data_IF_992564202143
#
_entry.id   IF_992564202143
#
_cell.length_a   1.000
_cell.length_b   1.000
_cell.length_c   1.000
_cell.angle_alpha   90.00
_cell.angle_beta   90.00
_cell.angle_gamma   90.00
#
_symmetry.space_group_name_H-M   'P 1'
#
loop_
_entity.id
_entity.type
_entity.pdbx_description
1 polymer ?
#
# COMPACT_ATOMS: atom_id res chain seq x y z
N UNK A 1 -11.07 -25.72 13.04
CA UNK A 1 -10.63 -24.50 13.09
C UNK A 1 -10.41 -24.13 12.63
N UNK A 2 -10.38 -23.45 12.75
CA UNK A 2 -9.81 -23.28 12.09
C UNK A 2 -9.51 -22.39 12.25
N UNK A 3 -9.37 -22.19 12.27
CA UNK A 3 -8.64 -21.45 12.10
C UNK A 3 -8.42 -20.19 11.19
N UNK A 4 -8.45 -20.34 10.75
CA UNK A 4 -7.59 -19.23 10.21
C UNK A 4 -7.94 -18.29 10.45
N UNK A 5 -8.26 -18.32 10.66
CA UNK A 5 -8.24 -17.31 11.04
C UNK A 5 -7.35 -16.40 11.69
N UNK A 6 -7.41 -16.36 11.58
CA UNK A 6 -6.67 -16.35 11.81
C UNK A 6 -5.90 -15.04 11.50
N UNK A 7 -5.20 -15.67 10.66
CA UNK A 7 -4.47 -15.00 10.84
C UNK A 7 -5.42 -13.94 10.23
N UNK A 8 -6.20 -13.44 9.90
CA UNK A 8 -6.80 -12.34 9.83
C UNK A 8 -6.26 -11.74 10.72
N UNK A 9 -4.94 -11.05 10.29
CA UNK A 9 -4.81 -10.00 11.27
C UNK A 9 -5.18 -8.84 10.66
N UNK A 10 -5.89 -8.41 12.16
CA UNK A 10 -6.59 -6.97 12.16
C UNK A 10 -5.47 -6.16 11.08
N UNK A 11 -6.56 -5.29 10.20
CA UNK A 11 -6.04 -3.77 10.07
C UNK A 11 -5.59 -2.96 10.28
N UNK A 12 -4.07 -2.61 10.35
CA UNK A 12 -3.97 -1.45 11.44
C UNK A 12 -3.80 -0.35 10.31
N UNK A 13 -4.15 1.24 10.89
CA UNK A 13 -4.27 2.07 10.20
C UNK A 13 -2.53 2.66 10.57
N UNK A 14 -1.78 2.73 9.92
CA UNK A 14 -0.49 3.37 9.35
C UNK A 14 -0.22 3.85 8.60
N UNK A 15 0.76 5.17 8.83
CA UNK A 15 1.22 6.34 7.74
C UNK A 15 2.31 5.09 7.10
N UNK A 16 2.26 5.69 5.51
CA UNK A 16 3.18 5.26 5.18
C UNK A 16 3.74 6.27 4.04
N UNK A 17 5.36 5.93 3.29
CA UNK A 17 5.43 6.49 2.03
C UNK A 17 5.04 5.82 0.74
N UNK A 18 4.66 6.40 -0.36
CA UNK A 18 3.83 5.58 -1.59
C UNK A 18 4.66 5.96 -2.33
N UNK A 19 4.76 5.59 -3.83
CA UNK A 19 5.17 5.71 -4.68
C UNK A 19 4.52 5.29 -5.97
N UNK A 20 4.31 5.09 -7.26
CA UNK A 20 3.83 4.61 -7.97
C UNK A 20 4.39 4.39 -9.12
N UNK A 21 4.72 3.37 -9.89
CA UNK A 21 5.86 2.95 -11.17
C UNK A 21 4.57 2.19 -12.07
N UNK A 22 4.81 3.07 -13.68
CA UNK A 22 3.83 2.25 -14.68
C UNK A 22 4.72 2.50 -15.93
N UNK A 23 4.67 1.19 -16.46
CA UNK A 23 4.71 1.08 -17.75
C UNK A 23 4.08 0.94 -18.56
N UNK A 24 4.02 1.97 -20.16
CA UNK A 24 3.46 1.84 -21.26
C UNK A 24 3.34 0.28 -21.76
N UNK A 25 2.00 -0.04 -22.48
CA UNK A 25 2.50 -1.15 -23.13
C UNK A 25 2.83 -1.31 -24.21
N UNK A 26 3.02 -0.15 -24.92
CA UNK A 26 3.15 0.06 -26.56
C UNK A 26 4.01 0.50 -26.71
N UNK A 27 5.09 0.65 -26.12
CA UNK A 27 6.08 1.68 -25.78
C UNK A 27 7.21 1.57 -24.69
N UNK A 28 8.24 2.30 -25.14
CA UNK A 28 9.55 2.25 -23.75
C UNK A 28 9.15 3.53 -22.87
N UNK A 29 8.35 4.07 -22.78
CA UNK A 29 7.73 4.50 -21.79
C UNK A 29 7.36 3.98 -20.58
N UNK A 30 8.10 4.71 -19.15
CA UNK A 30 7.73 4.69 -17.82
C UNK A 30 7.40 5.41 -16.96
N UNK A 31 6.49 5.51 -15.92
CA UNK A 31 6.31 6.62 -15.04
C UNK A 31 6.45 6.84 -13.89
N UNK A 32 7.06 7.36 -12.98
CA UNK A 32 7.14 7.24 -11.90
C UNK A 32 6.17 8.31 -11.23
N UNK A 33 5.69 8.33 -10.16
CA UNK A 33 4.78 9.43 -8.87
C UNK A 33 5.92 9.87 -8.26
N UNK A 34 5.68 11.09 -7.91
CA UNK A 34 6.18 11.48 -6.85
C UNK A 34 5.62 10.47 -5.31
N UNK A 35 6.92 10.43 -4.74
CA UNK A 35 7.05 9.91 -3.44
C UNK A 35 5.62 10.87 -2.37
N UNK A 36 4.97 10.02 -1.41
CA UNK A 36 3.75 10.70 -0.90
C UNK A 36 3.71 9.90 0.37
N UNK A 37 3.50 10.77 1.24
CA UNK A 37 2.88 10.25 2.30
C UNK A 37 1.89 10.20 2.66
N UNK A 38 1.34 8.91 3.10
CA UNK A 38 -0.23 8.80 3.22
C UNK A 38 -0.32 8.55 4.49
N UNK A 39 -1.48 9.35 5.38
CA UNK A 39 -1.68 8.85 6.60
C UNK A 39 -2.69 7.76 7.17
N UNK A 40 -3.32 7.85 6.23
CA UNK A 40 -4.86 6.87 5.84
C UNK A 40 -4.83 5.87 5.33
N UNK A 41 -3.38 5.12 5.41
CA UNK A 41 -3.19 4.08 4.58
C UNK A 41 -3.53 2.65 6.16
N UNK A 42 -4.02 1.52 5.34
CA UNK A 42 -3.82 0.30 6.34
C UNK A 42 -3.02 -0.89 6.31
N UNK A 43 -2.24 -1.39 6.80
CA UNK A 43 -1.87 -2.99 6.56
C UNK A 43 -1.88 -3.96 7.45
N UNK A 44 -1.89 -5.04 6.73
CA UNK A 44 -1.89 -6.19 7.78
C UNK A 44 -1.02 -6.34 9.34
N UNK A 45 -1.58 -6.43 9.97
CA UNK A 45 -0.80 -6.06 11.39
C UNK A 45 0.29 -7.11 11.54
N UNK A 46 0.01 -8.36 11.34
CA UNK A 46 0.87 -9.60 11.07
C UNK A 46 2.19 -9.29 10.02
N UNK A 47 1.73 -8.88 8.99
CA UNK A 47 2.71 -9.32 7.77
C UNK A 47 3.18 -8.12 7.21
N UNK A 48 2.18 -6.75 7.38
CA UNK A 48 3.04 -5.54 7.42
C UNK A 48 2.29 -5.55 5.75
N UNK A 49 1.45 -5.93 5.32
CA UNK A 49 1.26 -5.32 3.54
C UNK A 49 0.56 -4.53 3.53
N UNK A 50 0.15 -3.65 2.42
CA UNK A 50 -0.47 -2.76 2.43
C UNK A 50 -1.82 -3.08 2.14
N UNK A 51 -2.65 -2.75 2.64
CA UNK A 51 -4.33 -3.15 2.26
C UNK A 51 -5.26 -2.64 1.16
N UNK A 52 -5.40 -3.34 0.12
CA UNK A 52 -5.95 -2.93 -1.14
C UNK A 52 -4.77 -2.43 -2.32
N UNK A 53 -3.67 -3.23 -2.07
CA UNK A 53 -2.15 -2.78 -2.50
C UNK A 53 -2.88 -2.63 -4.19
N UNK A 54 -3.55 -3.81 -4.93
CA UNK A 54 -3.91 -3.37 -5.91
C UNK A 54 -4.93 -2.99 -6.42
N UNK A 55 -5.69 -2.19 -5.62
CA UNK A 55 -6.49 -1.23 -5.56
C UNK A 55 -6.09 0.34 -6.26
N UNK A 56 -4.79 0.43 -5.01
CA UNK A 56 -4.33 1.25 -5.32
C UNK A 56 -3.22 1.56 -6.66
N UNK A 57 -2.53 0.73 -6.89
CA UNK A 57 -2.02 0.27 -9.01
C UNK A 57 -3.12 0.47 -9.44
N UNK A 58 -4.57 0.62 -9.24
CA UNK A 58 -5.64 0.70 -9.97
C UNK A 58 -6.17 2.43 -10.19
N UNK A 59 -5.69 3.04 -9.04
CA UNK A 59 -6.09 4.21 -9.27
C UNK A 59 -5.03 4.96 -10.00
N UNK A 60 -3.67 4.31 -9.58
CA UNK A 60 -2.58 5.18 -10.87
C UNK A 60 -3.04 4.70 -12.33
N UNK A 61 -3.45 3.45 -12.65
CA UNK A 61 -4.30 3.42 -14.07
C UNK A 61 -5.05 3.98 -14.47
N UNK A 62 -6.02 4.26 -13.76
CA UNK A 62 -7.58 5.18 -14.00
C UNK A 62 -6.65 6.60 -14.31
N UNK A 63 -5.99 7.02 -14.01
CA UNK A 63 -5.27 8.47 -13.88
C UNK A 63 -4.59 8.42 -15.32
N UNK A 64 -3.93 7.33 -15.45
CA UNK A 64 -2.92 6.89 -16.83
C UNK A 64 -4.08 7.33 -17.55
N UNK A 65 -4.96 6.42 -17.65
CA UNK A 65 -5.99 6.27 -18.83
C UNK A 65 -6.44 7.68 -19.28
N UNK A 66 -7.04 8.76 -18.20
CA UNK A 66 -7.64 9.89 -17.87
C UNK A 66 -6.59 10.81 -19.13
N UNK A 67 -4.79 10.55 -18.80
CA UNK A 67 -4.14 11.07 -19.90
C UNK A 67 -3.59 10.37 -21.06
N UNK A 68 -4.74 9.49 -21.60
CA UNK A 68 -4.20 9.30 -22.58
C UNK A 68 -3.54 7.75 -22.59
N UNK A 69 -3.54 7.13 -22.16
CA UNK A 69 -2.36 5.82 -21.91
C UNK A 69 -3.24 4.57 -21.78
N UNK A 70 -3.83 4.10 -22.79
CA UNK A 70 -4.35 2.81 -22.85
C UNK A 70 -3.85 1.98 -22.30
N UNK A 71 -4.06 0.78 -20.97
CA UNK A 71 -3.81 -0.17 -20.66
C UNK A 71 -2.01 -0.43 -20.28
N UNK A 72 -1.76 0.82 -19.28
CA UNK A 72 -0.58 0.71 -18.70
C UNK A 72 -1.02 -0.73 -17.65
N UNK A 73 0.47 -0.50 -17.12
CA UNK A 73 0.79 -2.09 -16.35
C UNK A 73 1.21 -0.75 -14.72
N UNK A 74 0.43 -1.13 -13.84
CA UNK A 74 0.92 -0.18 -12.51
C UNK A 74 1.31 -1.15 -11.51
N UNK A 75 2.31 -0.76 -10.58
CA UNK A 75 2.75 -1.17 -9.23
C UNK A 75 2.85 -0.15 -8.57
N UNK A 76 2.56 -0.16 -7.45
CA UNK A 76 2.40 0.27 -5.85
C UNK A 76 3.29 0.17 -5.34
N UNK A 77 4.87 0.92 -5.02
CA UNK A 77 5.60 0.86 -3.92
C UNK A 77 5.34 1.30 -2.58
N UNK A 78 5.61 0.83 -1.47
CA UNK A 78 5.59 1.39 -0.09
C UNK A 78 6.84 0.86 0.92
N UNK A 79 6.66 2.27 1.70
CA UNK A 79 7.93 1.90 3.07
C UNK A 79 7.19 2.24 4.16
N UNK A 80 7.43 1.86 5.07
CA UNK A 80 7.01 2.80 6.89
C UNK A 80 8.28 4.37 6.82
N UNK A 81 9.22 3.92 6.17
CA UNK A 81 10.25 5.30 6.29
C UNK A 81 10.34 5.88 5.08
N UNK A 82 10.64 7.23 5.12
CA UNK A 82 10.87 7.66 3.79
C UNK A 82 12.09 7.14 3.64
N UNK A 83 13.41 7.02 4.52
CA UNK A 83 14.75 6.27 4.04
C UNK A 83 14.23 4.97 3.40
N UNK A 84 13.60 4.40 3.67
CA UNK A 84 13.33 3.45 3.35
C UNK A 84 12.46 3.25 1.26
N UNK A 85 12.09 4.18 1.12
CA UNK A 85 11.09 4.15 0.38
C UNK A 85 11.81 5.04 -0.87
N UNK A 86 12.82 5.86 -0.18
CA UNK A 86 13.85 6.67 -1.21
C UNK A 86 14.47 5.51 -1.91
N UNK A 87 15.00 4.61 -1.05
CA UNK A 87 16.12 3.64 -1.51
C UNK A 87 15.87 2.85 -2.72
N UNK A 88 14.24 2.29 -1.96
CA UNK A 88 13.35 1.50 -3.49
C UNK A 88 13.44 2.71 -4.62
N UNK A 89 13.22 3.68 -4.36
CA UNK A 89 12.69 4.42 -5.37
C UNK A 89 13.94 4.93 -6.74
N UNK A 90 14.42 4.73 -5.79
CA UNK A 90 16.15 5.15 -6.51
C UNK A 90 16.70 4.40 -7.24
N UNK A 91 16.56 2.85 -6.50
CA UNK A 91 17.25 1.47 -7.39
C UNK A 91 16.03 1.36 -7.94
N UNK A 92 14.62 1.63 -8.25
CA UNK A 92 14.09 1.59 -9.81
C UNK A 92 14.28 2.68 -10.53
N UNK A 93 14.38 4.00 -10.27
CA UNK A 93 14.48 4.76 -10.87
C UNK A 93 16.11 4.41 -11.53
N UNK A 94 17.47 4.01 -11.48
CA UNK A 94 18.44 3.98 -11.74
C UNK A 94 18.53 2.60 -12.81
N UNK A 95 17.36 1.85 -12.75
CA UNK A 95 17.00 0.37 -13.49
C UNK A 95 16.91 0.94 -14.68
N UNK A 96 15.54 2.11 -14.78
CA UNK A 96 15.22 2.55 -16.02
C UNK A 96 15.67 3.46 -16.64
N UNK A 97 16.61 4.66 -16.08
CA UNK A 97 17.69 5.82 -16.56
C UNK A 97 19.24 5.28 -16.70
N UNK A 98 19.59 4.04 -16.65
CA UNK A 98 21.08 3.81 -16.81
C UNK A 98 21.39 3.77 -18.09
N UNK A 99 20.19 2.78 -19.00
CA UNK A 99 20.74 2.53 -20.46
C UNK A 99 20.55 3.74 -20.99
N UNK A 100 19.68 4.55 -21.22
CA UNK A 100 18.67 5.59 -21.75
C UNK A 100 18.06 4.92 -22.99
N UNK A 101 17.45 3.44 -22.43
CA UNK A 101 16.21 2.76 -23.52
C UNK A 101 15.17 3.11 -22.77
N UNK A 102 14.82 3.38 -21.86
CA UNK A 102 13.09 3.84 -21.28
C UNK A 102 12.99 5.32 -21.76
N UNK A 103 11.85 5.66 -21.81
CA UNK A 103 11.24 7.46 -21.63
C UNK A 103 10.94 7.59 -20.29
N UNK A 104 11.39 8.22 -19.57
CA UNK A 104 11.46 8.33 -17.86
C UNK A 104 10.32 9.07 -17.95
N UNK A 105 9.18 9.23 -17.45
CA UNK A 105 8.18 10.53 -17.08
C UNK A 105 8.26 10.36 -15.79
N UNK A 106 7.44 11.62 -14.92
CA UNK A 106 7.27 11.64 -13.70
C UNK A 106 6.13 12.40 -13.69
N UNK A 107 5.53 11.99 -13.06
CA UNK A 107 4.22 12.71 -12.42
C UNK A 107 4.43 13.41 -10.88
N UNK A 108 3.53 14.67 -10.82
CA UNK A 108 3.71 15.01 -9.61
C UNK A 108 3.06 15.20 -8.65
N UNK A 109 2.41 15.17 -8.09
CA UNK A 109 1.15 15.08 -6.92
C UNK A 109 -0.16 15.97 -7.42
N UNK A 110 0.78 16.68 -7.81
CA UNK A 110 -0.54 17.43 -8.90
C UNK A 110 -1.00 16.86 -9.67
N UNK A 111 -0.39 16.36 -10.62
CA UNK A 111 -0.44 15.19 -11.77
C UNK A 111 -1.83 14.01 -11.12
N UNK A 112 -1.09 12.96 -10.14
CA UNK A 112 -1.53 12.49 -9.61
C UNK A 112 -1.56 12.39 -8.10
N UNK A 113 -2.50 11.97 -7.47
CA UNK A 113 -2.08 11.68 -5.82
C UNK A 113 -2.97 10.86 -5.43
N UNK A 114 -2.14 9.62 -4.92
CA UNK A 114 -2.94 8.49 -4.33
C UNK A 114 -4.14 8.81 -2.86
N UNK A 115 -5.31 8.23 -3.41
CA UNK A 115 -6.10 8.48 -2.23
C UNK A 115 -6.36 7.11 -0.86
N UNK A 116 -6.29 7.42 0.12
CA UNK A 116 -6.76 6.41 0.92
C UNK A 116 -7.30 5.42 0.99
N UNK A 117 -7.09 3.94 0.62
CA UNK A 117 -8.19 2.95 0.75
C UNK A 117 -8.57 2.47 2.27
N UNK A 118 -9.87 2.62 2.69
CA UNK A 118 -10.18 2.12 3.89
C UNK A 118 -10.56 0.99 4.15
N UNK A 119 -10.08 -0.28 4.89
CA UNK A 119 -10.87 -1.26 5.05
C UNK A 119 -12.61 -0.78 5.15
N UNK A 120 -13.10 -2.43 5.17
CA UNK A 120 -14.86 -2.24 5.78
C UNK A 120 -14.66 -2.54 7.43
N UNK A 121 -15.67 -1.88 7.67
CA UNK A 121 -15.99 -2.00 9.23
C UNK A 121 -15.50 -3.49 10.04
N UNK A 122 -15.92 -4.32 9.00
CA UNK A 122 -15.97 -5.97 9.71
C UNK A 122 -13.78 -6.16 9.57
N UNK A 123 -13.54 -5.68 9.10
CA UNK A 123 -11.89 -6.16 8.97
C UNK A 123 -11.43 -4.95 9.87
N UNK A 124 -11.75 -3.66 10.25
CA UNK A 124 -11.17 -2.68 11.15
C UNK A 124 -11.41 -3.16 12.61
N UNK A 125 -12.67 -3.77 12.68
CA UNK A 125 -13.40 -4.22 13.70
C UNK A 125 -12.31 -5.64 14.53
N UNK A 126 -12.53 -6.26 13.57
CA UNK A 126 -10.92 -7.35 13.93
C UNK A 126 -10.03 -7.20 14.72
N UNK A 127 -9.29 -5.59 14.57
CA UNK A 127 -8.38 -5.54 15.54
C UNK A 127 -8.69 -5.17 16.88
N UNK A 128 -10.21 -4.47 16.81
CA UNK A 128 -10.94 -3.94 17.91
C UNK A 128 -11.16 -5.69 18.63
N UNK A 129 -12.03 -6.15 18.08
CA UNK A 129 -12.41 -7.05 18.61
C UNK A 129 -11.10 -8.15 19.72
N UNK A 130 -10.45 -8.23 18.34
CA UNK A 130 -8.68 -9.05 19.64
C UNK A 130 -8.40 -7.98 20.57
N UNK A 131 -8.52 -6.88 20.55
CA UNK A 131 -8.56 -5.94 21.85
C UNK A 131 -9.47 -6.59 22.79
N UNK A 132 -10.63 -6.85 22.92
CA UNK A 132 -11.92 -6.78 23.60
C UNK A 132 -11.55 -8.28 23.95
N UNK A 133 -11.47 -9.02 23.19
CA UNK A 133 -10.96 -10.53 23.14
C UNK A 133 -10.33 -10.81 24.44
N UNK A 134 -8.80 -10.06 23.88
CA UNK A 134 -7.65 -10.45 24.95
C UNK A 134 -8.23 -9.56 26.42
N UNK A 135 -8.57 -8.32 25.98
CA UNK A 135 -8.96 -7.75 27.78
C UNK A 135 -10.14 -8.93 28.20
N UNK A 136 -10.95 -9.52 28.18
CA UNK A 136 -12.01 -11.16 28.59
C UNK A 136 -10.94 -11.81 28.60
N UNK A 137 -10.24 -12.36 27.84
CA UNK A 137 -9.36 -13.51 28.38
C UNK A 137 -8.38 -13.44 29.78
N UNK A 138 -8.43 -12.12 29.78
CA UNK A 138 -7.38 -11.73 30.70
C UNK A 138 -7.99 -11.76 32.37
N UNK A 139 -9.50 -10.93 31.88
CA UNK A 139 -10.34 -10.92 33.39
C UNK A 139 -10.59 -12.62 33.62
N UNK A 140 -10.75 -13.35 32.44
CA UNK A 140 -11.36 -14.83 32.94
C UNK A 140 -10.15 -15.50 33.86
N UNK A 141 -8.87 -15.18 33.28
CA UNK A 141 -7.77 -16.11 33.65
C UNK A 141 -7.72 -15.76 35.23
N UNK A 142 -7.31 -14.35 35.90
CA UNK A 142 -8.09 -13.87 36.88
C UNK A 142 -9.07 -14.09 37.91
N UNK A 143 -10.15 -13.94 37.23
CA UNK A 143 -11.72 -14.53 38.10
C UNK A 143 -11.09 -16.34 38.46
N UNK A 144 -10.64 -16.81 37.52
CA UNK A 144 -10.41 -18.51 37.28
C UNK A 144 -9.31 -19.01 38.59
N UNK A 145 -8.18 -18.03 38.78
CA UNK A 145 -7.38 -18.14 39.58
C UNK A 145 -7.92 -17.69 41.12
N UNK A 146 -9.00 -17.27 41.25
CA UNK A 146 -9.46 -16.88 42.44
C UNK A 146 -10.47 -18.06 43.09
#
# INVERSE_FOLDING_TARGET
MLMPKMANAAQKKVPLFVYGFATSFNDSTVYFTEIQLMEGTWVDGKTGFLYSRDNYSYQLREALKTLGLPNPTCVTVYAKTRKDVEKKYFAMKKRYTANGRYNVKYLTAHDFSFEPIEPDDSEKVSAYTKKAKKAKKAKKEKIEKN
#
